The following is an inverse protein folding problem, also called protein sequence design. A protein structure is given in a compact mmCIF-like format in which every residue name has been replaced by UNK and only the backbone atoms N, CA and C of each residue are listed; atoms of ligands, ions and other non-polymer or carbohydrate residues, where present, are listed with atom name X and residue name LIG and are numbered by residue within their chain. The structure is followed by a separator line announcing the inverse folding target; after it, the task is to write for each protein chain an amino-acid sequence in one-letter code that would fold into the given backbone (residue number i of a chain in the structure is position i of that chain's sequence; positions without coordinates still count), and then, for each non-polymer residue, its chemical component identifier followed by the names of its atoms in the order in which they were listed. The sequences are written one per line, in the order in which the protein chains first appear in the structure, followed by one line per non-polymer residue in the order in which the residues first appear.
data_IF_236375187262
#
_entry.id   IF_236375187262
#
_cell.length_a   1.000
_cell.length_b   1.000
_cell.length_c   1.000
_cell.angle_alpha   90.00
_cell.angle_beta   90.00
_cell.angle_gamma   90.00
#
_symmetry.space_group_name_H-M   'P 1'
#
loop_
_entity.id
_entity.type
_entity.pdbx_description
1 polymer ?
#
# COMPACT_ATOMS: atom_id res chain seq x y z
N UNK A 1 9.91 10.05 -3.67
CA UNK A 1 11.25 9.94 -4.48
C UNK A 1 12.64 9.04 -3.04
N UNK A 2 12.19 9.48 -2.71
CA UNK A 2 13.22 9.00 -1.56
C UNK A 2 13.25 7.53 -1.18
N UNK A 3 12.02 6.90 -1.05
CA UNK A 3 11.65 5.59 -0.90
C UNK A 3 11.94 4.81 -1.86
N UNK A 4 11.85 5.42 -2.96
CA UNK A 4 12.53 4.47 -4.37
C UNK A 4 13.78 4.40 -4.57
N UNK A 5 14.75 4.87 -4.09
CA UNK A 5 15.92 5.10 -3.98
C UNK A 5 16.49 3.79 -3.02
N UNK A 6 15.95 4.08 -1.70
CA UNK A 6 16.44 2.95 -0.68
C UNK A 6 15.92 1.41 -1.28
N UNK A 7 14.57 1.41 -2.14
CA UNK A 7 14.41 0.22 -2.74
C UNK A 7 15.03 -0.36 -3.80
N UNK A 8 15.21 0.34 -4.76
CA UNK A 8 16.50 0.03 -5.56
C UNK A 8 18.01 -0.52 -4.83
N UNK A 9 18.53 0.59 -4.01
CA UNK A 9 19.77 -0.25 -3.63
C UNK A 9 19.86 -1.41 -2.79
N UNK A 10 18.75 -2.10 -2.67
CA UNK A 10 18.43 -3.18 -1.98
C UNK A 10 18.18 -4.66 -3.20
N UNK A 11 18.05 -3.89 -3.90
CA UNK A 11 17.51 -4.98 -5.01
C UNK A 11 18.83 -6.10 -5.60
N UNK A 12 19.24 -7.43 -5.82
CA UNK A 12 17.76 -8.06 -5.61
C UNK A 12 17.72 -9.11 -4.11
N UNK A 13 18.04 -8.09 -2.98
CA UNK A 13 18.15 -8.52 -1.79
C UNK A 13 16.60 -8.10 -0.88
N UNK A 14 15.82 -9.35 -0.48
CA UNK A 14 14.52 -8.76 0.84
C UNK A 14 15.28 -7.84 1.94
N UNK A 15 16.74 -8.61 2.50
CA UNK A 15 17.60 -8.66 3.89
C UNK A 15 18.40 -8.78 3.13
N UNK A 16 19.16 -7.05 3.17
CA UNK A 16 20.30 -7.00 2.66
C UNK A 16 21.15 -8.42 3.08
N UNK A 17 22.19 -8.58 2.32
CA UNK A 17 23.91 -9.68 2.87
C UNK A 17 22.84 -11.09 2.90
N UNK A 18 21.75 -11.21 3.45
CA UNK A 18 21.31 -12.34 4.18
C UNK A 18 20.15 -13.42 3.05
N UNK A 19 19.10 -12.58 2.57
CA UNK A 19 17.93 -13.65 1.89
C UNK A 19 17.45 -12.64 -0.11
N UNK A 20 17.75 -13.09 -0.93
CA UNK A 20 17.60 -12.74 -2.16
C UNK A 20 15.94 -13.05 -2.18
N UNK A 21 15.33 -12.08 -3.03
CA UNK A 21 13.60 -12.10 -3.40
C UNK A 21 13.29 -13.21 -3.79
N UNK A 22 14.20 -14.82 -4.68
CA UNK A 22 13.61 -15.71 -5.06
C UNK A 22 13.75 -16.45 -4.23
N UNK A 23 14.81 -16.39 -2.95
CA UNK A 23 15.27 -17.36 -2.16
C UNK A 23 13.94 -17.32 -1.20
N UNK A 24 13.55 -15.63 -0.87
CA UNK A 24 12.51 -15.78 -0.09
C UNK A 24 11.27 -15.61 -0.46
N UNK A 25 10.96 -16.38 -1.84
CA UNK A 25 9.32 -16.17 -2.59
C UNK A 25 8.76 -17.75 -1.79
N UNK A 26 7.63 -17.43 -1.56
CA UNK A 26 6.63 -18.68 -1.22
C UNK A 26 6.15 -19.23 -2.59
N UNK A 27 6.10 -20.55 -1.97
CA UNK A 27 5.17 -21.49 -3.37
C UNK A 27 4.19 -20.56 -4.05
N UNK A 28 4.75 -21.07 -5.53
CA UNK A 28 3.77 -20.33 -6.48
C UNK A 28 1.92 -20.25 -6.33
N UNK A 29 1.67 -21.34 -5.50
CA UNK A 29 0.05 -21.52 -5.58
C UNK A 29 -0.22 -20.37 -4.28
N UNK A 30 0.94 -20.28 -3.52
CA UNK A 30 0.22 -19.09 -2.22
C UNK A 30 0.86 -18.06 -3.09
N UNK A 31 1.42 -17.65 -3.63
CA UNK A 31 1.86 -16.47 -4.13
C UNK A 31 0.58 -15.71 -5.21
N UNK A 32 0.22 -16.81 -6.02
CA UNK A 32 -0.85 -16.46 -6.89
C UNK A 32 -2.42 -16.23 -6.11
N UNK A 33 -2.57 -16.77 -5.10
CA UNK A 33 -3.86 -16.86 -4.40
C UNK A 33 -3.75 -15.45 -3.68
N UNK A 34 -2.46 -14.85 -3.28
CA UNK A 34 -2.22 -13.55 -2.30
C UNK A 34 -2.40 -12.19 -3.41
N UNK A 35 -1.62 -13.29 -4.73
CA UNK A 35 -1.99 -11.66 -5.60
C UNK A 35 -3.39 -11.40 -6.21
N UNK A 36 -4.55 -12.89 -6.47
CA UNK A 36 -5.52 -12.57 -6.93
C UNK A 36 -6.33 -11.78 -5.45
N UNK A 37 -6.11 -12.27 -4.34
CA UNK A 37 -6.88 -11.43 -2.86
C UNK A 37 -6.28 -9.65 -2.62
N UNK A 38 -5.13 -9.61 -3.47
CA UNK A 38 -4.46 -8.40 -2.98
C UNK A 38 -5.51 -7.23 -4.56
N UNK A 39 -5.54 -8.37 -5.68
CA UNK A 39 -6.20 -7.48 -6.53
C UNK A 39 -7.91 -7.07 -6.58
N UNK A 40 -8.41 -7.67 -5.64
CA UNK A 40 -9.62 -7.40 -5.41
C UNK A 40 -9.88 -6.68 -3.85
N UNK A 41 -8.87 -6.56 -2.92
CA UNK A 41 -9.14 -6.40 -2.00
C UNK A 41 -8.31 -4.59 -1.67
N UNK A 42 -7.47 -4.74 -2.40
CA UNK A 42 -6.97 -3.20 -2.70
C UNK A 42 -7.99 -1.57 -3.65
N UNK A 43 -8.62 -2.34 -4.33
CA UNK A 43 -9.56 -1.70 -4.92
C UNK A 43 -10.45 -1.44 -4.10
N UNK A 44 -10.85 -1.90 -3.59
CA UNK A 44 -12.14 -2.14 -2.46
C UNK A 44 -11.99 -1.25 -1.26
N UNK A 45 -10.63 -1.04 -0.44
CA UNK A 45 -9.68 -0.39 0.47
C UNK A 45 -9.75 0.56 -0.10
N UNK A 46 -9.43 1.51 -1.22
CA UNK A 46 -9.00 2.47 -1.80
C UNK A 46 -10.38 3.56 -2.15
N UNK A 47 -11.24 2.53 -2.80
CA UNK A 47 -12.70 3.03 -3.03
C UNK A 47 -13.19 3.58 -1.29
N UNK A 48 -13.06 2.47 -0.67
CA UNK A 48 -13.62 3.26 1.04
C UNK A 48 -13.01 4.28 1.36
N UNK A 49 -11.46 4.36 1.37
CA UNK A 49 -10.86 5.40 1.57
C UNK A 49 -11.11 6.40 0.83
N UNK A 50 -11.49 6.64 -0.84
CA UNK A 50 -11.80 7.98 -1.19
C UNK A 50 -13.64 8.26 -1.00
N UNK A 51 -14.00 7.38 -0.32
CA UNK A 51 -15.67 7.97 -0.02
C UNK A 51 -15.47 8.21 1.38
N UNK A 52 -14.50 7.59 2.19
CA UNK A 52 -14.30 8.78 3.70
C UNK A 52 -14.07 9.94 2.93
N UNK A 53 -13.04 10.07 2.42
CA UNK A 53 -12.48 11.57 2.03
C UNK A 53 -13.66 12.62 1.55
N UNK A 54 -14.35 11.86 0.89
CA UNK A 54 -15.31 12.25 -0.22
C UNK A 54 -16.66 12.78 0.77
N UNK A 55 -16.96 12.29 2.20
CA UNK A 55 -18.06 12.21 3.25
C UNK A 55 -17.55 13.00 3.87
N UNK A 56 -16.50 13.07 4.08
CA UNK A 56 -15.69 14.66 5.49
C UNK A 56 -15.40 15.66 4.57
N UNK A 57 -14.90 15.71 3.36
CA UNK A 57 -14.49 17.09 2.89
C UNK A 57 -15.42 18.42 3.02
N UNK A 58 -16.56 18.39 3.35
CA UNK A 58 -17.08 19.43 3.58
C UNK A 58 -17.88 19.63 4.64
N UNK A 59 -17.43 19.19 6.08
CA UNK A 59 -18.22 19.32 7.19
C UNK A 59 -16.74 20.70 8.21
N UNK A 60 -15.73 21.63 7.60
CA UNK A 60 -14.91 22.60 7.61
C UNK A 60 -15.96 23.64 7.32
N UNK A 61 -16.93 24.22 8.52
CA UNK A 61 -17.28 25.47 8.30
C UNK A 61 -16.33 26.75 8.72
N UNK A 62 -15.41 27.17 7.87
CA UNK A 62 -14.70 28.49 8.27
C UNK A 62 -15.32 29.79 9.09
N UNK A 63 -16.65 29.64 9.42
CA UNK A 63 -17.35 30.67 10.02
C UNK A 63 -17.65 29.89 11.60
N UNK A 64 -17.35 28.82 11.95
CA UNK A 64 -17.93 28.31 13.26
C UNK A 64 -16.85 28.34 13.98
N UNK A 65 -15.63 28.55 14.06
CA UNK A 65 -14.40 29.45 14.71
C UNK A 65 -14.12 30.61 14.73
N UNK A 66 -14.97 31.46 14.92
CA UNK A 66 -15.60 33.38 15.36
C UNK A 66 -16.19 33.52 16.13
N UNK A 67 -16.30 32.74 17.32
CA UNK A 67 -16.60 34.08 18.73
C UNK A 67 -16.13 33.54 20.04
#
# INVERSE_FOLDING_TARGET
MSFVGIGISFYPYIVPTALTIEESAAPDSSLSFLLVGAVVLIPIILAYTGYAYWVFRGKIDPEEHYH
#
